data_IF_062899558226
#
_entry.id   IF_062899558226
#
_cell.length_a   1.000
_cell.length_b   1.000
_cell.length_c   1.000
_cell.angle_alpha   90.00
_cell.angle_beta   90.00
_cell.angle_gamma   90.00
#
_symmetry.space_group_name_H-M   'P 1'
#
loop_
_entity.id
_entity.type
_entity.pdbx_description
1 polymer ?
#
# COMPACT_ATOMS: atom_id res chain seq x y z
N UNK A 1 -26.62 19.57 13.76
CA UNK A 1 -27.71 19.21 12.52
C UNK A 1 -27.24 17.93 12.20
N UNK A 2 -28.49 16.89 12.11
CA UNK A 2 -28.01 15.71 12.14
C UNK A 2 -27.99 15.27 10.57
N UNK A 3 -27.27 14.42 10.22
CA UNK A 3 -27.09 13.99 8.64
C UNK A 3 -28.26 13.48 8.21
N UNK A 4 -28.96 12.99 9.22
CA UNK A 4 -30.73 12.72 8.55
C UNK A 4 -31.62 13.51 7.98
N UNK A 5 -31.06 15.19 8.32
CA UNK A 5 -31.28 16.03 7.78
C UNK A 5 -31.17 16.66 6.53
N UNK A 6 -30.25 16.54 6.15
CA UNK A 6 -30.17 17.23 4.67
C UNK A 6 -30.81 16.05 3.56
N UNK A 7 -31.67 16.64 3.18
CA UNK A 7 -32.30 16.60 1.52
C UNK A 7 -31.10 15.84 0.67
N UNK A 8 -31.39 14.78 -0.10
CA UNK A 8 -30.65 14.25 -0.51
C UNK A 8 -31.04 14.58 -2.34
N UNK A 9 -30.67 15.83 -2.96
CA UNK A 9 -31.10 15.88 -4.69
C UNK A 9 -30.06 14.64 -5.24
N UNK A 10 -30.61 14.06 -6.07
CA UNK A 10 -29.78 12.72 -6.71
C UNK A 10 -30.05 13.49 -8.16
N UNK A 11 -28.57 13.74 -7.89
CA UNK A 11 -27.67 15.11 -8.82
C UNK A 11 -26.99 13.48 -9.80
N UNK A 12 -26.94 12.66 -9.87
CA UNK A 12 -25.86 11.77 -10.37
C UNK A 12 -26.23 10.70 -11.27
N UNK A 13 -27.56 10.78 -12.44
CA UNK A 13 -28.58 10.31 -12.55
C UNK A 13 -28.01 9.80 -14.10
N UNK A 14 -26.91 10.49 -14.47
CA UNK A 14 -26.37 10.13 -15.78
C UNK A 14 -24.37 10.15 -15.78
N UNK A 15 -24.28 10.09 -14.65
CA UNK A 15 -22.84 9.39 -14.26
C UNK A 15 -22.44 8.54 -14.91
N UNK A 16 -21.35 7.36 -15.50
CA UNK A 16 -21.02 6.41 -15.82
C UNK A 16 -20.03 5.51 -14.52
N UNK A 17 -20.51 4.44 -14.90
CA UNK A 17 -20.29 3.54 -13.48
C UNK A 17 -18.28 2.78 -13.84
N UNK A 18 -17.90 3.16 -14.93
CA UNK A 18 -16.89 2.05 -15.76
C UNK A 18 -16.38 3.51 -16.15
N UNK A 19 -14.57 3.06 -16.10
CA UNK A 19 -13.78 3.71 -16.47
C UNK A 19 -13.94 3.48 -18.04
N UNK A 20 -13.94 4.55 -19.04
CA UNK A 20 -13.88 4.21 -20.14
C UNK A 20 -12.73 5.19 -21.19
N UNK A 21 -12.17 4.37 -22.02
CA UNK A 21 -10.93 4.59 -22.65
C UNK A 21 -9.93 3.92 -22.62
N UNK A 22 -8.40 4.09 -23.16
CA UNK A 22 -7.70 3.51 -23.11
C UNK A 22 -6.19 3.89 -21.68
N UNK A 23 -5.52 3.41 -21.18
CA UNK A 23 -4.85 4.40 -19.75
C UNK A 23 -3.37 4.87 -20.42
N UNK A 24 -3.58 5.76 -20.31
CA UNK A 24 -2.39 6.15 -21.17
C UNK A 24 -1.22 7.22 -20.09
N UNK A 25 -1.32 6.03 -18.95
CA UNK A 25 -0.15 7.00 -18.17
C UNK A 25 -0.22 6.12 -17.05
N UNK A 26 0.39 5.26 -16.87
CA UNK A 26 0.84 4.26 -15.48
C UNK A 26 1.45 4.85 -14.35
N UNK A 27 0.35 4.69 -12.83
CA UNK A 27 1.89 5.18 -11.64
C UNK A 27 3.13 4.75 -11.75
N UNK A 28 3.20 3.54 -12.34
CA UNK A 28 4.86 3.12 -11.76
C UNK A 28 5.51 3.82 -13.37
N UNK A 29 5.32 3.69 -14.17
CA UNK A 29 6.30 4.88 -15.26
C UNK A 29 6.15 6.21 -14.85
N UNK A 30 5.44 6.75 -13.96
CA UNK A 30 5.73 8.16 -13.61
C UNK A 30 6.21 8.21 -12.16
N UNK A 31 6.43 6.80 -11.74
CA UNK A 31 7.69 6.91 -10.82
C UNK A 31 8.42 6.34 -10.95
N UNK A 32 8.94 5.70 -11.83
CA UNK A 32 10.43 5.38 -12.77
C UNK A 32 10.92 6.74 -13.72
N UNK A 33 10.03 8.02 -13.86
CA UNK A 33 10.36 8.98 -14.18
C UNK A 33 10.76 10.04 -12.79
N UNK A 34 10.53 9.55 -11.73
CA UNK A 34 11.07 10.20 -10.43
C UNK A 34 12.18 9.66 -9.84
N UNK A 35 12.70 8.35 -10.82
CA UNK A 35 13.61 7.74 -10.40
C UNK A 35 13.53 6.74 -9.48
N UNK A 36 12.23 6.30 -9.32
CA UNK A 36 11.64 5.55 -7.87
C UNK A 36 11.17 3.90 -9.05
N UNK A 37 12.33 2.96 -8.93
CA UNK A 37 11.72 1.50 -9.25
C UNK A 37 10.82 0.59 -8.47
N UNK A 38 10.25 -0.02 -8.83
CA UNK A 38 9.63 -1.08 -8.43
C UNK A 38 10.59 -2.06 -7.52
N UNK A 39 11.58 -2.48 -7.76
CA UNK A 39 12.75 -2.92 -7.48
C UNK A 39 12.89 -2.40 -6.31
N UNK A 40 13.41 -1.11 -6.27
CA UNK A 40 13.83 -0.17 -4.84
C UNK A 40 12.18 0.11 -3.58
N UNK A 41 11.42 -0.28 -4.75
CA UNK A 41 10.73 -0.41 -3.01
C UNK A 41 10.25 -1.53 -2.44
N UNK A 42 10.73 -2.55 -3.23
CA UNK A 42 10.59 -4.05 -2.61
C UNK A 42 11.85 -3.89 -1.95
N UNK A 43 13.04 -3.42 -2.07
CA UNK A 43 13.86 -3.78 -1.33
C UNK A 43 14.06 -3.30 -0.45
N UNK A 44 13.42 -1.77 -0.18
CA UNK A 44 13.33 -1.06 0.95
C UNK A 44 12.02 -1.98 1.65
N UNK A 45 11.26 -2.14 1.69
CA UNK A 45 9.49 -3.09 2.33
C UNK A 45 10.50 -3.95 2.90
N UNK A 46 11.63 -4.90 2.08
CA UNK A 46 12.18 -6.00 2.70
C UNK A 46 13.25 -6.07 3.79
N UNK A 47 13.62 -4.69 3.84
CA UNK A 47 14.83 -4.61 4.87
C UNK A 47 14.04 -4.55 6.08
N UNK A 48 12.56 -4.60 6.53
CA UNK A 48 11.76 -4.36 7.65
C UNK A 48 10.96 -5.86 7.88
N UNK A 49 11.59 -6.49 6.87
CA UNK A 49 10.78 -7.78 6.41
C UNK A 49 11.55 -9.04 7.99
N UNK A 50 10.34 -9.54 8.48
CA UNK A 50 10.37 -10.70 9.49
C UNK A 50 9.66 -12.05 8.79
N UNK A 51 10.34 -12.61 8.95
CA UNK A 51 10.05 -14.22 8.43
C UNK A 51 8.30 -14.55 9.06
N UNK A 52 7.15 -14.86 9.08
CA UNK A 52 5.91 -15.37 9.18
C UNK A 52 5.50 -16.67 8.15
N UNK A 53 4.65 -17.03 8.48
CA UNK A 53 3.71 -17.85 7.96
C UNK A 53 2.94 -17.31 6.66
N UNK A 54 3.13 -18.62 5.87
CA UNK A 54 2.91 -18.11 4.53
C UNK A 54 3.53 -16.90 3.73
N UNK A 55 4.64 -16.66 4.29
CA UNK A 55 5.91 -15.64 3.80
C UNK A 55 7.52 -16.14 4.93
N UNK A 56 7.57 -17.34 4.51
CA UNK A 56 8.72 -17.95 5.56
C UNK A 56 10.23 -17.45 5.06
N UNK A 57 10.40 -17.01 3.82
CA UNK A 57 11.37 -16.78 3.00
C UNK A 57 11.31 -15.20 2.72
N UNK A 58 12.56 -14.60 2.14
CA UNK A 58 12.67 -13.02 1.61
C UNK A 58 12.27 -13.49 0.41
N UNK A 59 11.99 -14.45 -0.48
CA UNK A 59 11.71 -14.67 -1.92
C UNK A 59 9.97 -14.86 -1.91
N UNK A 60 9.44 -15.23 -1.00
CA UNK A 60 8.24 -15.91 -0.48
C UNK A 60 7.34 -14.28 -0.28
N UNK A 61 8.47 -13.52 0.58
CA UNK A 61 7.96 -12.28 0.71
C UNK A 61 8.14 -11.54 -0.26
N UNK A 62 8.96 -11.07 -1.06
CA UNK A 62 8.85 -10.20 -2.44
C UNK A 62 8.12 -11.29 -3.46
N UNK A 63 7.56 -12.41 -3.59
CA UNK A 63 6.34 -12.53 -4.57
C UNK A 63 5.11 -11.73 -3.98
N UNK A 64 4.69 -12.34 -3.07
CA UNK A 64 3.38 -11.75 -2.05
C UNK A 64 3.49 -10.14 -2.12
N UNK A 65 4.51 -9.69 -1.71
CA UNK A 65 4.88 -7.81 -1.63
C UNK A 65 4.27 -7.29 -3.15
N UNK A 66 4.80 -8.16 -4.12
CA UNK A 66 4.57 -7.39 -5.65
C UNK A 66 3.44 -7.63 -6.23
N UNK A 67 2.68 -8.84 -5.42
CA UNK A 67 0.91 -9.03 -5.45
C UNK A 67 0.19 -8.21 -5.15
N UNK A 68 0.36 -7.59 -3.95
CA UNK A 68 -0.19 -6.52 -3.23
C UNK A 68 -0.15 -5.36 -3.53
N UNK A 69 1.14 -5.24 -4.41
CA UNK A 69 1.42 -3.68 -4.93
C UNK A 69 0.83 -3.34 -6.00
N UNK A 70 0.96 -4.92 -7.05
CA UNK A 70 -0.27 -4.62 -7.98
C UNK A 70 -1.35 -4.63 -7.77
N UNK A 71 -2.37 -5.44 -6.65
CA UNK A 71 -3.44 -5.33 -6.46
C UNK A 71 -3.55 -3.76 -6.12
N UNK A 72 -2.65 -2.81 -5.21
CA UNK A 72 -3.08 -2.08 -4.54
C UNK A 72 -3.13 -1.02 -6.00
N UNK A 73 -1.97 -0.96 -6.94
CA UNK A 73 -2.11 0.09 -7.89
C UNK A 73 -2.58 0.20 -9.06
N UNK A 74 -3.65 -1.01 -9.05
CA UNK A 74 -4.98 -1.28 -9.61
C UNK A 74 -6.17 -0.43 -9.45
N UNK A 75 -5.89 0.57 -8.24
CA UNK A 75 -7.38 1.29 -7.86
C UNK A 75 -6.70 2.57 -8.42
N UNK A 76 -7.08 3.26 -9.79
CA UNK A 76 -7.18 4.48 -9.80
C UNK A 76 -6.77 5.67 -8.96
N UNK A 77 -7.99 5.68 -7.52
CA UNK A 77 -8.13 6.30 -6.60
C UNK A 77 -6.65 6.72 -5.79
N UNK A 78 -6.22 5.16 -5.57
CA UNK A 78 -4.86 5.07 -4.60
C UNK A 78 -3.64 5.59 -5.88
N UNK A 79 -3.61 5.49 -7.06
CA UNK A 79 -2.67 6.04 -7.71
C UNK A 79 -3.06 7.67 -7.82
N UNK A 80 -4.13 8.42 -8.07
CA UNK A 80 -4.24 9.88 -7.93
C UNK A 80 -3.80 10.17 -6.41
N UNK A 81 -4.13 9.83 -5.27
CA UNK A 81 -3.48 10.09 -3.98
C UNK A 81 -1.70 10.19 -4.40
N UNK A 82 -0.94 9.16 -4.66
CA UNK A 82 0.34 8.54 -4.87
C UNK A 82 0.51 10.21 -5.84
N UNK A 83 0.03 9.69 -6.86
CA UNK A 83 0.52 10.99 -8.17
C UNK A 83 0.28 12.63 -7.56
N UNK A 84 -0.83 12.78 -6.59
CA UNK A 84 -1.36 14.54 -5.89
C UNK A 84 0.47 14.71 -4.76
N UNK A 85 1.32 13.50 -4.49
CA UNK A 85 2.37 13.96 -3.90
C UNK A 85 3.51 13.87 -4.57
N UNK A 86 3.48 13.34 -5.79
CA UNK A 86 4.44 13.81 -6.83
C UNK A 86 4.34 15.09 -7.17
N UNK A 87 3.14 15.71 -7.24
CA UNK A 87 2.37 17.11 -8.14
C UNK A 87 3.43 17.96 -6.98
N UNK A 88 2.92 17.66 -5.49
CA UNK A 88 3.67 18.70 -4.24
C UNK A 88 5.33 18.44 -4.58
N UNK A 89 5.69 17.24 -4.82
CA UNK A 89 7.38 16.99 -4.75
C UNK A 89 7.76 17.64 -5.71
N UNK A 90 7.02 17.67 -6.76
CA UNK A 90 7.82 18.53 -7.99
C UNK A 90 7.72 20.15 -7.67
N UNK A 91 6.43 20.66 -7.45
CA UNK A 91 6.11 22.07 -7.13
C UNK A 91 7.61 22.65 -5.77
N UNK A 92 7.64 21.46 -4.90
CA UNK A 92 8.20 21.98 -3.56
C UNK A 92 9.73 21.86 -4.63
N UNK A 93 9.92 21.40 -5.31
CA UNK A 93 11.73 21.69 -5.88
C UNK A 93 11.62 23.00 -6.41
N UNK A 94 10.75 23.29 -7.37
CA UNK A 94 10.49 24.33 -7.74
C UNK A 94 10.37 25.69 -7.02
N UNK A 95 9.82 25.33 -6.16
CA UNK A 95 9.44 26.72 -5.24
C UNK A 95 8.31 27.40 -5.09
N UNK A 96 7.01 26.60 -5.65
CA UNK A 96 5.73 27.30 -6.09
C UNK A 96 5.04 26.89 -5.18
N UNK A 97 5.14 25.81 -3.99
CA UNK A 97 4.38 25.46 -3.23
C UNK A 97 3.61 27.02 -2.43
N UNK A 98 2.42 26.75 -2.15
CA UNK A 98 2.10 28.20 -1.61
C UNK A 98 2.69 28.17 0.09
N UNK A 99 2.55 29.61 0.24
CA UNK A 99 2.77 30.34 1.64
C UNK A 99 4.66 29.50 2.02
N UNK A 100 5.35 28.73 1.26
CA UNK A 100 6.42 28.40 2.26
C UNK A 100 7.40 28.30 0.86
N UNK A 101 8.90 28.87 1.55
CA UNK A 101 9.83 29.06 0.23
C UNK A 101 10.73 28.23 0.07
N UNK A 102 11.47 27.95 -1.52
CA UNK A 102 11.65 26.98 -1.35
C UNK A 102 12.85 26.75 -0.73
N UNK A 103 13.42 27.61 -0.29
CA UNK A 103 14.47 27.28 1.18
C UNK A 103 14.35 26.91 1.82
N UNK A 104 13.03 27.31 2.71
CA UNK A 104 12.31 26.41 3.33
C UNK A 104 11.95 25.29 3.50
N UNK A 105 11.30 24.97 1.84
CA UNK A 105 11.15 23.37 1.73
C UNK A 105 12.44 22.40 1.51
N UNK A 106 13.80 22.77 0.74
CA UNK A 106 14.73 22.13 1.18
C UNK A 106 15.18 21.83 2.18
N UNK A 107 14.95 22.60 3.51
CA UNK A 107 15.32 22.17 5.21
C UNK A 107 14.53 21.19 5.53
N UNK A 108 13.51 20.40 4.68
CA UNK A 108 13.01 19.11 5.38
C UNK A 108 12.35 19.77 6.58
N UNK A 109 11.60 20.80 7.01
CA UNK A 109 10.87 21.33 7.59
C UNK A 109 9.83 20.28 8.78
N UNK A 110 10.65 20.14 9.61
CA UNK A 110 9.03 19.20 10.65
C UNK A 110 7.82 19.91 11.00
N UNK A 111 7.57 20.60 9.84
CA UNK A 111 5.95 21.40 10.06
C UNK A 111 5.24 21.56 9.05
N UNK A 112 6.18 20.79 7.88
CA UNK A 112 4.80 20.39 6.51
C UNK A 112 4.19 19.08 6.99
N UNK A 113 3.13 18.86 7.22
CA UNK A 113 2.13 17.64 7.63
C UNK A 113 1.65 17.44 6.79
N UNK A 114 1.36 17.97 5.63
CA UNK A 114 0.81 17.68 4.18
C UNK A 114 0.94 16.31 3.61
N UNK A 115 2.24 16.18 3.82
CA UNK A 115 3.16 14.89 3.22
C UNK A 115 2.68 13.68 4.41
N UNK A 116 2.44 14.31 6.05
CA UNK A 116 2.29 12.52 7.04
C UNK A 116 1.29 12.60 6.77
N UNK A 117 -0.06 13.30 5.94
CA UNK A 117 -0.91 13.47 5.76
C UNK A 117 -2.01 12.64 4.95
N UNK A 118 -1.25 13.07 3.87
CA UNK A 118 -1.10 12.05 2.37
C UNK A 118 -0.53 10.43 2.90
N UNK A 119 0.65 10.15 3.38
CA UNK A 119 1.30 8.78 3.40
C UNK A 119 0.50 8.31 4.42
N UNK A 120 0.16 8.69 5.62
CA UNK A 120 -1.27 8.20 6.37
C UNK A 120 -2.05 8.05 5.83
N UNK A 121 -2.74 8.39 4.60
CA UNK A 121 -3.96 8.50 4.23
C UNK A 121 -3.89 7.45 3.14
N UNK A 122 -2.73 7.16 2.59
CA UNK A 122 -2.25 6.25 1.44
C UNK A 122 -2.21 4.46 2.32
N UNK A 123 -1.58 4.86 3.36
CA UNK A 123 -1.29 3.59 3.95
C UNK A 123 -2.81 2.72 4.46
N UNK A 124 -3.74 3.71 5.12
CA UNK A 124 -4.75 3.58 5.42
C UNK A 124 -6.15 3.15 4.25
N UNK A 125 -5.57 3.89 3.40
CA UNK A 125 -6.40 3.47 1.84
C UNK A 125 -6.69 1.76 1.68
N UNK A 126 -4.80 1.21 1.91
CA UNK A 126 -4.55 0.47 1.52
C UNK A 126 -5.14 -1.31 2.22
N UNK A 127 -4.61 -0.64 3.43
CA UNK A 127 -4.96 -1.60 4.58
C UNK A 127 -5.21 -1.19 6.00
N UNK A 128 -6.03 -0.20 6.20
CA UNK A 128 -6.63 0.41 6.89
C UNK A 128 -5.45 0.81 8.09
N UNK A 129 -6.23 0.52 9.31
CA UNK A 129 -5.44 0.53 10.68
C UNK A 129 -4.09 0.31 10.78
N UNK A 130 -3.72 -1.11 10.18
CA UNK A 130 -2.89 -2.13 10.17
C UNK A 130 -1.89 -1.19 9.42
N UNK A 131 -2.30 -0.84 8.12
CA UNK A 131 -1.40 -0.28 7.29
C UNK A 131 -0.85 1.17 7.56
N UNK A 132 -1.35 1.84 8.73
CA UNK A 132 -1.04 3.29 9.50
C UNK A 132 -0.25 2.99 10.65
N UNK A 133 -0.25 1.81 11.25
CA UNK A 133 1.13 1.09 11.72
C UNK A 133 2.16 1.25 11.23
N UNK A 134 2.27 0.27 10.17
CA UNK A 134 3.09 0.17 9.40
C UNK A 134 4.07 1.22 8.88
N UNK A 135 3.26 2.33 8.39
CA UNK A 135 3.47 3.17 8.21
C UNK A 135 4.62 4.20 8.54
N UNK A 136 3.63 4.14 10.02
CA UNK A 136 4.56 4.71 11.37
C UNK A 136 6.22 4.39 11.46
N UNK A 137 5.95 2.75 10.98
CA UNK A 137 7.55 1.77 11.58
C UNK A 137 8.29 2.48 10.23
N UNK A 138 7.66 2.24 8.58
CA UNK A 138 8.62 2.57 7.69
C UNK A 138 9.28 4.16 8.51
N UNK A 139 8.33 4.86 8.15
CA UNK A 139 8.64 6.72 8.80
C UNK A 139 9.81 6.76 9.54
N UNK A 140 9.66 6.31 10.65
CA UNK A 140 10.74 6.18 11.76
C UNK A 140 11.78 5.49 11.36
N UNK A 141 11.98 4.64 10.33
CA UNK A 141 13.38 3.73 9.80
C UNK A 141 13.92 4.29 8.93
N UNK A 142 13.27 5.08 8.17
CA UNK A 142 13.73 5.91 6.84
C UNK A 142 14.76 4.50 5.82
N UNK A 143 14.10 2.86 6.15
CA UNK A 143 15.06 2.22 5.08
C UNK A 143 14.84 2.28 3.37
N UNK A 144 16.10 1.92 2.88
CA UNK A 144 16.36 2.22 1.37
C UNK A 144 16.26 3.54 1.06
N UNK A 145 15.10 3.29 -0.02
CA UNK A 145 14.90 4.74 -0.60
C UNK A 145 14.24 5.66 -0.34
N UNK A 146 14.14 5.80 0.84
CA UNK A 146 13.07 6.55 1.90
C UNK A 146 13.76 7.52 2.42
N UNK A 147 15.08 7.14 2.64
CA UNK A 147 16.40 8.00 3.38
C UNK A 147 16.79 8.76 2.38
N UNK A 148 16.50 8.91 1.38
CA UNK A 148 16.85 9.84 0.31
C UNK A 148 16.33 10.79 -0.40
N UNK A 149 14.91 10.33 0.03
CA UNK A 149 13.42 11.27 -0.60
C UNK A 149 13.28 12.39 -0.16
N UNK A 150 12.93 13.23 -0.89
CA UNK A 150 12.43 14.41 -0.46
C UNK A 150 11.12 14.33 0.40
N UNK A 151 10.69 15.60 0.90
CA UNK A 151 9.55 15.84 2.10
C UNK A 151 8.43 14.80 1.54
N UNK A 152 7.45 15.14 0.42
CA UNK A 152 6.47 14.64 0.58
C UNK A 152 6.83 12.84 -0.07
N UNK A 153 7.85 13.12 -0.83
CA UNK A 153 8.24 11.83 -1.54
C UNK A 153 8.50 10.26 -0.62
N UNK A 154 8.93 10.56 0.51
CA UNK A 154 9.41 9.74 1.55
C UNK A 154 8.45 9.63 2.31
N UNK A 155 7.22 10.21 2.45
CA UNK A 155 6.05 10.03 2.84
C UNK A 155 4.85 9.12 2.53
N UNK A 156 4.76 9.59 1.11
CA UNK A 156 4.00 9.18 0.07
C UNK A 156 4.59 7.70 -0.01
N UNK A 157 5.89 7.45 -0.48
CA UNK A 157 6.32 6.06 -0.62
C UNK A 157 6.35 5.57 0.69
N UNK A 158 6.74 5.59 1.94
CA UNK A 158 6.54 5.17 3.30
C UNK A 158 4.99 4.70 3.51
N UNK A 159 3.89 5.53 3.08
CA UNK A 159 2.67 5.50 3.38
C UNK A 159 2.18 4.17 1.93
N UNK A 160 2.37 4.41 0.46
CA UNK A 160 2.49 2.64 0.00
C UNK A 160 3.09 2.03 0.35
N UNK A 161 4.24 1.52 0.77
CA UNK A 161 5.60 0.76 1.14
C UNK A 161 4.63 -0.07 2.76
N UNK A 162 4.41 0.70 3.31
CA UNK A 162 3.76 0.32 4.76
C UNK A 162 2.24 -0.31 4.16
N UNK A 163 1.32 0.22 3.56
CA UNK A 163 0.03 0.13 3.19
C UNK A 163 -0.10 -1.75 2.38
N UNK A 164 1.03 -1.87 1.63
CA UNK A 164 1.31 -2.86 0.68
C UNK A 164 1.82 -4.20 1.76
N UNK A 165 3.16 -3.86 2.43
CA UNK A 165 3.73 -4.93 3.23
C UNK A 165 2.21 -5.27 4.68
N UNK A 166 1.51 -3.99 5.16
CA UNK A 166 0.37 -4.40 6.09
C UNK A 166 -0.34 -5.62 5.00
N UNK A 167 -0.97 -5.38 4.10
CA UNK A 167 -1.50 -6.05 3.49
C UNK A 167 -0.97 -7.90 3.11
N UNK A 168 0.45 -7.47 2.42
CA UNK A 168 1.48 -8.64 2.11
C UNK A 168 1.46 -10.25 3.69
N UNK A 169 1.69 -9.09 4.44
CA UNK A 169 1.40 -10.08 6.21
C UNK A 169 -0.04 -10.28 6.48
N UNK A 170 -1.07 -9.75 6.13
CA UNK A 170 -2.39 -10.21 5.85
C UNK A 170 -3.01 -11.38 5.49
N UNK A 171 -2.60 -11.18 4.21
CA UNK A 171 -3.04 -12.42 3.39
C UNK A 171 -1.95 -13.09 3.35
N UNK A 172 -0.66 -13.61 3.98
CA UNK A 172 0.03 -14.50 3.99
C UNK A 172 -0.16 -15.43 4.86
N UNK A 173 -0.90 -14.56 6.07
CA UNK A 173 -1.56 -15.44 6.94
C UNK A 173 -2.87 -16.31 6.96
N UNK A 174 -3.88 -15.54 6.29
CA UNK A 174 -4.93 -16.16 5.75
C UNK A 174 -4.56 -17.27 4.70
N UNK A 175 -3.82 -17.12 3.58
CA UNK A 175 -3.22 -18.66 3.29
C UNK A 175 -2.76 -19.54 3.59
N UNK A 176 -1.66 -19.17 4.84
CA UNK A 176 -1.64 -20.35 5.23
C UNK A 176 -2.63 -20.77 6.60
N UNK A 177 -3.10 -20.45 7.09
CA UNK A 177 -4.40 -20.64 7.89
C UNK A 177 -5.38 -21.79 6.89
N UNK A 178 -5.68 -21.22 5.70
CA UNK A 178 -6.67 -22.10 4.82
C UNK A 178 -6.12 -23.36 4.24
N UNK A 179 -4.46 -23.48 4.16
CA UNK A 179 -3.62 -24.40 3.68
C UNK A 179 -3.47 -25.97 5.11
N UNK A 180 -3.19 -25.07 6.04
CA UNK A 180 -3.53 -25.91 7.08
C UNK A 180 -4.60 -26.55 7.62
N UNK A 181 -5.91 -25.69 7.36
CA UNK A 181 -6.72 -26.25 7.40
C UNK A 181 -8.09 -27.30 6.11
N UNK A 182 -7.24 -26.85 5.32
CA UNK A 182 -7.40 -28.32 3.80
C UNK A 182 -6.43 -29.56 4.80
N UNK A 183 -5.28 -29.48 5.07
CA UNK A 183 -4.70 -30.65 5.26
C UNK A 183 -5.19 -31.78 6.75
N UNK A 184 -5.40 -30.52 7.52
CA UNK A 184 -6.22 -31.14 8.46
C UNK A 184 -7.49 -31.83 8.11
N UNK A 185 -8.62 -31.22 7.17
CA UNK A 185 -9.47 -31.66 6.45
C UNK A 185 -9.52 -33.03 5.89
N UNK A 186 -8.29 -33.07 4.67
CA UNK A 186 -7.97 -34.42 3.90
C UNK A 186 -7.58 -35.69 4.79
N UNK A 187 -6.77 -35.13 5.91
CA UNK A 187 -6.11 -36.25 7.00
C UNK A 187 -7.34 -36.73 7.69
N UNK A 188 -8.57 -36.13 8.08
CA UNK A 188 -9.73 -36.35 8.84
C UNK A 188 -10.66 -37.37 7.75
N UNK A 189 -10.81 -36.95 6.98
CA UNK A 189 -11.40 -38.35 5.62
C UNK A 189 -10.77 -39.17 5.58
N UNK A 190 -9.38 -39.08 5.46
CA UNK A 190 -8.40 -40.34 5.32
C UNK A 190 -8.27 -41.15 6.23
N UNK A 191 -8.52 -40.70 7.60
CA UNK A 191 -8.55 -41.12 8.90
C UNK A 191 -10.11 -42.10 8.97
N UNK A 192 -10.72 -41.58 8.55
CA UNK A 192 -12.52 -42.43 8.80
C UNK A 192 -12.55 -43.28 7.16
N UNK A 193 -12.25 -43.09 6.20
CA UNK A 193 -12.26 -43.98 5.10
C UNK A 193 -11.11 -45.52 5.30
N UNK A 194 -10.53 -45.39 5.99
CA UNK A 194 -9.60 -46.10 7.01
C UNK A 194 -10.54 -47.17 8.02
N UNK A 195 -10.97 -46.84 8.65
CA UNK A 195 -11.79 -47.40 9.57
C UNK A 195 -13.40 -47.94 8.82
N UNK A 196 -13.67 -47.57 7.90
CA UNK A 196 -14.70 -48.09 7.64
C UNK A 196 -14.10 -49.58 6.79
N UNK A 197 -12.97 -49.54 6.55
CA UNK A 197 -12.46 -50.56 5.20
C UNK A 197 -12.31 -51.69 6.80
N UNK A 198 -11.78 -51.51 7.87
CA UNK A 198 -11.56 -52.80 8.86
C UNK A 198 -12.71 -53.20 9.29
N UNK A 199 -14.21 -52.57 9.42
CA UNK A 199 -15.31 -52.98 9.68
C UNK A 199 -15.97 -53.70 8.87
N UNK A 200 -15.33 -54.08 8.17
CA UNK A 200 -16.36 -55.26 6.47
C UNK A 200 -15.62 -56.50 6.55
#
# INVERSE_FOLDING_TARGET
MKLSDIESEDRKKDQSKELEGEITRDIIDILEEEGITVQMLVDTALELYVPHPGIETRELAEEKFLYELDLALFDPNLCMLVYSGILLEREGREGRLPNISKSSYEKDLTFIIADEVLGMSISKYISGDKGMFEFVRFDKQKPGILSELGPFMDDIIGGLIGGVSASMYTRAMADASSSSGKTKRAAKKDANSKSDVMAG
#
